data_IF_641914842338
#
_entry.id   IF_641914842338
#
_cell.length_a   1.000
_cell.length_b   1.000
_cell.length_c   1.000
_cell.angle_alpha   90.00
_cell.angle_beta   90.00
_cell.angle_gamma   90.00
#
_symmetry.space_group_name_H-M   'P 1'
#
loop_
_entity.id
_entity.type
_entity.pdbx_description
1 polymer ?
#
# COMPACT_ATOMS: atom_id res chain seq x y z
N UNK A 1 -11.63 5.79 32.54
CA UNK A 1 -11.23 6.82 31.57
C UNK A 1 -12.03 6.12 30.50
N UNK A 2 -12.42 6.54 29.64
CA UNK A 2 -13.11 6.49 28.03
C UNK A 2 -11.74 5.93 27.41
N UNK A 3 -11.57 4.92 26.69
CA UNK A 3 -10.62 4.41 26.07
C UNK A 3 -10.93 4.78 24.39
N UNK A 4 -10.47 5.59 23.56
CA UNK A 4 -11.01 5.94 22.11
C UNK A 4 -10.21 5.01 21.17
N UNK A 5 -11.02 4.55 20.27
CA UNK A 5 -10.44 3.55 18.81
C UNK A 5 -8.68 4.74 18.48
N UNK A 6 -7.87 4.08 18.09
CA UNK A 6 -6.34 4.63 17.66
C UNK A 6 -7.44 5.59 16.27
N UNK A 7 -7.57 6.84 16.05
CA UNK A 7 -7.90 7.45 14.65
C UNK A 7 -6.74 8.18 14.57
N UNK A 8 -6.70 7.87 12.77
CA UNK A 8 -5.38 9.01 12.75
C UNK A 8 -6.23 10.49 12.10
N UNK A 9 -5.45 11.50 12.42
CA UNK A 9 -5.93 13.05 12.64
C UNK A 9 -6.10 13.47 11.18
N UNK A 10 -5.98 12.83 9.96
CA UNK A 10 -6.29 12.93 8.91
C UNK A 10 -5.29 14.52 8.42
N UNK A 11 -4.48 14.75 9.05
CA UNK A 11 -3.45 16.19 9.01
C UNK A 11 -2.36 15.69 8.21
N UNK A 12 -2.31 16.38 7.27
CA UNK A 12 -1.01 16.56 6.16
C UNK A 12 0.29 17.19 6.73
N UNK A 13 1.48 16.81 7.01
CA UNK A 13 2.58 17.62 7.29
C UNK A 13 3.01 18.50 6.43
N UNK A 14 3.77 19.62 6.57
CA UNK A 14 4.09 20.42 6.32
C UNK A 14 5.45 20.23 4.50
N UNK A 15 5.60 18.90 5.18
CA UNK A 15 6.68 18.48 3.74
C UNK A 15 5.96 18.03 2.85
N UNK A 16 4.66 17.49 2.66
CA UNK A 16 3.83 16.42 2.26
C UNK A 16 4.49 17.06 0.35
N UNK A 17 4.21 18.75 -0.05
CA UNK A 17 3.83 19.20 -1.35
C UNK A 17 5.41 18.58 -2.05
N UNK A 18 6.27 19.16 -0.84
CA UNK A 18 7.67 18.85 -0.93
C UNK A 18 7.71 17.58 -1.92
N UNK A 19 7.47 16.65 -0.85
CA UNK A 19 7.64 15.23 -1.26
C UNK A 19 7.35 14.83 -2.58
N UNK A 20 6.15 15.40 -2.39
CA UNK A 20 5.30 15.32 -4.03
C UNK A 20 5.34 16.10 -5.19
N UNK A 21 6.62 16.92 -4.97
CA UNK A 21 7.08 17.25 -6.20
C UNK A 21 8.14 16.44 -6.41
N UNK A 22 8.58 15.95 -6.00
CA UNK A 22 9.33 14.40 -6.20
C UNK A 22 8.92 13.48 -6.76
N UNK A 23 8.04 12.81 -6.29
CA UNK A 23 6.75 12.17 -6.88
C UNK A 23 6.41 11.79 -8.07
N UNK A 24 5.83 13.61 -8.56
CA UNK A 24 5.72 14.05 -9.97
C UNK A 24 6.87 14.14 -10.85
N UNK A 25 8.16 14.46 -10.82
CA UNK A 25 9.05 14.39 -11.05
C UNK A 25 9.61 12.26 -11.70
N UNK A 26 9.32 12.04 -10.75
CA UNK A 26 9.29 10.34 -11.08
C UNK A 26 8.27 9.93 -11.80
N UNK A 27 6.94 10.81 -11.71
CA UNK A 27 6.04 10.47 -12.60
C UNK A 27 6.42 10.10 -14.08
N UNK A 28 6.82 12.20 -14.25
CA UNK A 28 7.25 12.58 -15.33
C UNK A 28 8.54 11.49 -15.98
N UNK A 29 9.34 11.13 -15.64
CA UNK A 29 10.47 10.13 -15.97
C UNK A 29 10.06 8.63 -16.37
N UNK A 30 8.82 8.39 -15.57
CA UNK A 30 8.38 6.72 -15.37
C UNK A 30 7.21 7.15 -16.93
N UNK A 31 7.02 8.23 -17.08
CA UNK A 31 5.81 8.33 -18.54
C UNK A 31 6.66 8.39 -19.57
N UNK A 32 7.38 9.34 -19.41
CA UNK A 32 8.72 9.00 -20.57
C UNK A 32 9.23 7.99 -21.19
N UNK A 33 9.78 7.15 -20.00
CA UNK A 33 10.43 5.72 -20.52
C UNK A 33 8.95 5.00 -20.65
N UNK A 34 7.85 4.93 -20.14
CA UNK A 34 6.91 3.84 -20.59
C UNK A 34 6.41 4.23 -22.13
N UNK A 35 6.43 5.52 -22.48
CA UNK A 35 6.07 5.91 -23.90
C UNK A 35 7.16 5.59 -24.80
N UNK A 36 8.54 5.67 -24.00
CA UNK A 36 9.27 5.15 -24.98
C UNK A 36 9.15 3.90 -25.03
N UNK A 37 8.96 2.74 -24.25
CA UNK A 37 9.16 1.67 -24.47
C UNK A 37 7.97 1.25 -25.06
N UNK A 38 6.68 1.72 -25.19
CA UNK A 38 5.76 1.54 -25.70
C UNK A 38 5.64 1.91 -27.16
N UNK A 39 6.44 2.46 -27.86
CA UNK A 39 6.79 2.87 -29.22
C UNK A 39 7.73 1.71 -29.80
N UNK A 40 8.91 1.48 -28.80
CA UNK A 40 9.78 0.15 -29.27
C UNK A 40 9.38 -1.46 -28.69
N UNK A 41 8.11 -1.54 -28.17
CA UNK A 41 7.69 -2.61 -27.99
C UNK A 41 6.71 -3.55 -28.74
N UNK A 42 7.12 -4.59 -29.57
CA UNK A 42 6.98 -5.47 -31.02
C UNK A 42 5.23 -5.78 -30.23
N UNK A 43 5.26 -6.10 -29.17
CA UNK A 43 4.12 -6.81 -28.79
C UNK A 43 3.21 -5.85 -27.99
N UNK A 44 2.09 -5.64 -29.38
CA UNK A 44 0.57 -4.48 -29.26
C UNK A 44 -0.06 -5.57 -27.82
N UNK A 45 -0.59 -4.91 -27.00
CA UNK A 45 -1.87 -5.53 -26.00
C UNK A 45 -1.03 -5.98 -24.75
N UNK A 46 -0.94 -7.23 -24.40
CA UNK A 46 -0.51 -7.63 -23.07
C UNK A 46 0.69 -7.08 -22.84
N UNK A 47 1.79 -7.09 -23.91
CA UNK A 47 3.32 -6.38 -23.39
C UNK A 47 2.79 -4.88 -22.92
N UNK A 48 2.12 -3.56 -23.60
CA UNK A 48 1.88 -2.44 -23.02
C UNK A 48 0.93 -2.53 -21.61
N UNK A 49 0.30 -3.49 -21.43
CA UNK A 49 -0.55 -3.41 -20.26
C UNK A 49 0.22 -4.08 -19.08
N UNK A 50 1.31 -4.51 -19.46
CA UNK A 50 2.32 -5.25 -18.33
C UNK A 50 3.26 -3.90 -17.67
N UNK A 51 3.63 -3.19 -19.07
CA UNK A 51 4.13 -1.40 -18.93
C UNK A 51 3.58 -0.45 -18.25
N UNK A 52 2.28 -0.88 -18.49
CA UNK A 52 1.61 0.06 -18.08
C UNK A 52 1.18 -0.22 -16.45
N UNK A 53 0.73 -1.35 -16.09
CA UNK A 53 0.72 -1.70 -14.34
C UNK A 53 1.98 -1.59 -13.82
N UNK A 54 3.54 -1.73 -14.31
CA UNK A 54 4.38 -1.23 -13.95
C UNK A 54 4.74 0.30 -13.28
N UNK A 55 4.15 0.67 -14.57
CA UNK A 55 4.41 2.37 -14.01
C UNK A 55 3.28 2.61 -13.17
N UNK A 56 2.11 2.19 -13.27
CA UNK A 56 0.66 2.17 -12.12
C UNK A 56 1.54 2.41 -10.63
N UNK A 57 2.39 1.23 -10.61
CA UNK A 57 2.48 0.63 -9.36
C UNK A 57 4.09 1.12 -8.90
N UNK A 58 4.86 1.60 -9.88
CA UNK A 58 5.82 2.80 -9.83
C UNK A 58 5.67 3.83 -8.70
N UNK A 59 4.36 4.78 -9.36
CA UNK A 59 3.82 6.10 -9.47
C UNK A 59 3.19 6.03 -8.21
N UNK A 60 2.65 4.89 -8.09
CA UNK A 60 1.48 5.04 -6.63
C UNK A 60 2.98 4.35 -5.58
N UNK A 61 4.10 3.81 -5.46
CA UNK A 61 5.10 3.33 -4.55
C UNK A 61 6.14 5.03 -4.53
N UNK A 62 6.21 5.67 -5.15
CA UNK A 62 6.55 6.90 -5.07
C UNK A 62 6.02 7.94 -4.32
N UNK A 63 4.28 7.96 -4.43
CA UNK A 63 3.41 8.67 -3.49
C UNK A 63 2.92 8.07 -2.78
N UNK A 64 3.28 6.89 -2.03
CA UNK A 64 3.35 6.24 -0.95
C UNK A 64 5.23 6.81 0.31
N UNK A 65 5.88 6.75 -0.61
CA UNK A 65 7.15 7.71 -0.17
C UNK A 65 6.91 9.14 -0.12
N UNK A 66 6.54 9.70 -0.70
CA UNK A 66 5.80 10.98 -0.34
C UNK A 66 4.84 10.93 0.52
N UNK A 67 3.94 9.90 0.81
CA UNK A 67 3.14 10.50 2.32
C UNK A 67 3.84 9.64 3.05
N UNK A 68 4.38 9.02 3.35
CA UNK A 68 5.58 8.39 4.29
C UNK A 68 6.39 9.81 5.17
N UNK A 69 7.09 10.04 4.08
CA UNK A 69 8.82 11.67 4.65
C UNK A 69 7.48 12.32 4.62
N UNK A 70 6.76 12.79 3.94
CA UNK A 70 5.42 13.85 4.43
C UNK A 70 5.11 13.62 5.24
N UNK A 71 4.61 12.80 5.87
CA UNK A 71 4.00 12.21 7.10
C UNK A 71 2.68 13.15 6.76
N UNK A 72 1.58 12.38 6.02
CA UNK A 72 0.11 12.92 5.82
C UNK A 72 -0.41 11.28 6.12
N UNK A 73 -1.13 11.59 6.71
CA UNK A 73 -2.13 11.29 7.59
C UNK A 73 -3.64 10.32 7.05
N UNK A 74 -3.70 11.40 5.96
CA UNK A 74 -5.40 11.04 4.96
C UNK A 74 -4.93 10.14 4.19
N UNK A 75 -5.54 8.82 4.52
CA UNK A 75 -5.46 7.99 3.29
C UNK A 75 -6.01 8.35 1.92
N UNK A 76 -6.83 9.81 2.11
CA UNK A 76 -7.83 9.72 0.72
C UNK A 76 -6.83 10.49 -0.03
N UNK A 77 -5.97 11.41 0.45
CA UNK A 77 -5.24 12.17 -0.51
C UNK A 77 -3.87 11.54 -1.15
N UNK A 78 -3.01 10.71 -0.60
CA UNK A 78 -2.11 9.65 -0.96
C UNK A 78 -2.82 8.94 -2.34
N UNK A 79 -3.95 8.88 -2.06
CA UNK A 79 -4.68 7.68 -2.88
C UNK A 79 -5.16 8.66 -4.31
N UNK A 80 -5.93 10.04 -3.99
CA UNK A 80 -6.18 10.91 -4.92
C UNK A 80 -4.83 11.42 -5.63
N UNK A 81 -3.82 11.48 -5.47
CA UNK A 81 -2.73 12.23 -5.55
C UNK A 81 -2.11 11.28 -6.16
N UNK A 82 -1.93 10.00 -6.22
CA UNK A 82 -0.84 9.11 -7.19
C UNK A 82 -1.92 8.47 -8.59
N UNK A 83 -3.45 8.71 -8.34
CA UNK A 83 -4.10 8.57 -9.23
C UNK A 83 -4.24 9.69 -9.69
N UNK A 84 -4.00 10.89 -9.63
CA UNK A 84 -3.77 12.01 -10.33
C UNK A 84 -2.33 12.23 -11.08
N UNK A 85 -1.35 11.52 -10.60
CA UNK A 85 0.35 11.65 -10.74
C UNK A 85 0.28 10.45 -11.87
N UNK A 86 -0.59 9.27 -11.63
CA UNK A 86 -0.45 8.54 -12.57
C UNK A 86 -1.31 8.87 -14.11
N UNK A 87 -2.17 9.45 -13.95
CA UNK A 87 -3.04 9.98 -15.10
C UNK A 87 -2.10 10.97 -15.70
N UNK A 88 -1.28 11.97 -14.89
CA UNK A 88 -0.36 12.77 -15.70
C UNK A 88 0.77 12.30 -16.74
N UNK A 89 1.39 10.98 -15.76
CA UNK A 89 2.30 9.94 -16.09
C UNK A 89 2.24 9.46 -17.22
N UNK A 90 0.65 8.70 -17.64
CA UNK A 90 0.27 8.23 -19.07
C UNK A 90 -0.06 9.25 -20.22
N UNK A 91 -0.30 10.87 -19.64
CA UNK A 91 -0.23 11.89 -20.55
C UNK A 91 0.78 11.75 -21.21
N UNK A 92 2.12 11.85 -20.26
CA UNK A 92 3.44 12.57 -20.57
C UNK A 92 3.79 11.01 -21.53
N UNK A 93 3.47 9.99 -21.11
CA UNK A 93 3.60 8.74 -22.17
C UNK A 93 3.31 8.78 -23.78
N UNK A 94 1.90 9.01 -23.62
CA UNK A 94 1.57 9.14 -24.53
C UNK A 94 2.36 10.38 -25.68
N UNK A 95 2.43 11.51 -24.59
CA UNK A 95 3.00 12.54 -25.37
C UNK A 95 4.77 11.80 -25.95
N UNK A 96 5.21 11.42 -25.59
CA UNK A 96 6.59 10.50 -25.72
C UNK A 96 6.82 9.72 -26.78
N UNK A 97 4.93 8.72 -26.44
CA UNK A 97 5.12 8.23 -27.95
C UNK A 97 4.78 8.84 -29.20
N UNK A 98 3.37 9.45 -29.16
CA UNK A 98 3.01 10.51 -30.18
C UNK A 98 4.71 11.11 -31.28
N UNK A 99 5.08 11.43 -29.96
CA UNK A 99 6.77 12.42 -30.38
C UNK A 99 7.90 11.45 -31.34
N UNK A 100 7.73 10.78 -30.95
CA UNK A 100 8.51 9.46 -31.30
C UNK A 100 7.97 8.78 -32.80
N UNK A 101 6.82 8.49 -32.46
CA UNK A 101 6.07 7.57 -33.74
C UNK A 101 6.21 8.96 -34.62
N UNK A 102 5.91 10.48 -34.75
CA UNK A 102 5.98 11.30 -35.66
C UNK A 102 7.06 11.93 -36.43
N UNK A 103 8.10 11.63 -35.36
CA UNK A 103 9.48 12.18 -36.05
C UNK A 103 10.11 10.77 -36.33
N UNK A 104 10.09 9.63 -36.52
CA UNK A 104 10.82 8.62 -36.99
C UNK A 104 11.96 9.03 -36.42
N UNK A 105 12.76 7.78 -37.09
CA UNK A 105 14.70 8.17 -36.68
C UNK A 105 15.11 9.51 -37.35
N UNK A 106 14.53 9.58 -38.70
CA UNK A 106 14.97 10.07 -39.61
C UNK A 106 14.12 11.57 -40.67
N UNK A 107 13.18 12.21 -39.81
CA UNK A 107 12.62 13.35 -40.02
C UNK A 107 13.73 14.52 -40.27
N UNK A 108 13.08 15.69 -40.74
CA UNK A 108 14.47 16.71 -41.64
C UNK A 108 13.63 17.80 -40.50
N UNK A 109 13.11 17.65 -39.99
CA UNK A 109 12.35 18.67 -38.97
C UNK A 109 11.55 18.25 -37.81
N UNK A 110 12.07 18.14 -36.40
CA UNK A 110 11.57 17.23 -35.27
C UNK A 110 10.52 18.31 -34.72
N UNK A 111 9.22 17.38 -34.63
CA UNK A 111 8.20 18.14 -33.66
C UNK A 111 8.99 19.17 -32.36
N UNK A 112 8.62 20.35 -32.58
CA UNK A 112 9.13 20.80 -30.69
C UNK A 112 8.51 20.50 -29.70
N UNK A 113 9.04 19.87 -28.82
CA UNK A 113 8.33 19.22 -27.21
C UNK A 113 7.55 20.42 -26.73
N UNK A 114 8.05 21.21 -27.13
CA UNK A 114 6.90 22.55 -26.47
C UNK A 114 5.62 23.18 -27.55
N UNK A 115 5.37 22.75 -28.20
CA UNK A 115 4.59 22.37 -29.39
C UNK A 115 3.17 21.43 -28.66
N UNK A 116 4.05 20.48 -28.81
CA UNK A 116 3.08 19.37 -27.84
C UNK A 116 2.05 19.77 -26.48
N UNK A 117 2.70 20.38 -25.67
CA UNK A 117 2.56 21.13 -24.47
C UNK A 117 1.85 21.97 -24.57
N UNK A 118 2.24 23.24 -25.54
CA UNK A 118 1.16 24.51 -25.71
C UNK A 118 -0.08 24.10 -26.27
N UNK A 119 -0.21 23.33 -27.40
CA UNK A 119 -1.50 22.67 -27.93
C UNK A 119 -2.11 21.49 -28.17
N UNK A 120 -3.11 21.34 -26.84
CA UNK A 120 -3.47 20.18 -26.72
C UNK A 120 -4.18 19.87 -27.86
N UNK A 121 -4.97 20.46 -28.80
CA UNK A 121 -5.80 20.23 -30.09
C UNK A 121 -5.00 19.27 -30.61
N UNK A 122 -3.53 19.34 -31.08
CA UNK A 122 -2.66 18.54 -31.68
C UNK A 122 -2.72 16.97 -31.37
N UNK A 123 -2.86 17.23 -29.97
CA UNK A 123 -2.91 15.73 -29.36
C UNK A 123 -3.95 14.87 -29.88
N UNK A 124 -5.29 15.76 -29.91
CA UNK A 124 -6.28 15.27 -29.78
C UNK A 124 -6.67 14.68 -31.29
N UNK A 125 -5.79 15.17 -32.47
CA UNK A 125 -5.88 15.29 -33.72
C UNK A 125 -4.92 13.96 -33.96
N UNK A 126 -4.21 14.11 -33.18
CA UNK A 126 -2.94 12.89 -33.50
C UNK A 126 -3.82 11.50 -33.05
N UNK A 127 -4.40 11.53 -32.25
CA UNK A 127 -4.91 10.24 -31.54
C UNK A 127 -6.01 9.64 -31.78
N UNK A 128 -7.19 10.83 -32.54
CA UNK A 128 -8.12 10.44 -33.67
C UNK A 128 -7.55 9.82 -34.78
N UNK A 129 -6.32 10.54 -35.98
CA UNK A 129 -5.60 9.50 -37.01
C UNK A 129 -5.24 8.62 -36.35
N UNK A 130 -4.37 8.26 -35.37
CA UNK A 130 -4.06 7.01 -35.13
C UNK A 130 -5.44 6.03 -34.42
N UNK A 131 -6.68 6.28 -34.12
CA UNK A 131 -7.72 5.66 -33.61
C UNK A 131 -8.32 5.36 -35.16
N UNK A 132 -8.10 5.85 -35.86
CA UNK A 132 -8.66 5.51 -37.33
C UNK A 132 -8.09 4.70 -38.24
N UNK A 133 -6.48 4.86 -38.09
CA UNK A 133 -5.58 4.50 -39.16
C UNK A 133 -4.84 2.90 -38.68
N UNK A 134 -5.46 3.18 -36.62
CA UNK A 134 -4.45 1.83 -36.21
C UNK A 134 -3.21 2.38 -35.89
N UNK A 135 -3.28 1.22 -34.67
CA UNK A 135 -2.02 1.04 -34.47
C UNK A 135 -0.57 0.42 -34.93
N UNK A 136 0.54 0.32 -34.97
CA UNK A 136 1.46 0.00 -35.50
C UNK A 136 1.73 -1.35 -34.96
N UNK A 137 1.39 -2.65 -35.29
CA UNK A 137 1.31 -3.80 -34.87
C UNK A 137 2.11 -4.79 -35.57
N UNK A 138 3.31 -5.79 -35.15
CA UNK A 138 3.82 -6.55 -36.27
C UNK A 138 3.16 -7.74 -36.85
N UNK A 139 1.82 -8.37 -36.45
CA UNK A 139 0.83 -9.27 -36.71
C UNK A 139 0.15 -8.98 -37.85
N UNK A 140 0.09 -7.83 -38.34
CA UNK A 140 -0.37 -7.21 -39.60
C UNK A 140 -1.78 -6.90 -39.55
N UNK A 141 -2.49 -7.13 -38.06
CA UNK A 141 -3.65 -6.64 -37.39
C UNK A 141 -3.43 -5.22 -36.55
N UNK A 142 -3.57 -4.05 -37.93
CA UNK A 142 -4.16 -2.84 -36.92
C UNK A 142 -5.46 -2.59 -36.70
N UNK A 143 -5.11 -2.83 -35.17
CA UNK A 143 -6.61 -2.44 -34.37
C UNK A 143 -7.31 -0.97 -34.41
N UNK A 144 -8.44 -0.53 -34.36
CA UNK A 144 -9.06 0.42 -34.65
C UNK A 144 -10.15 0.63 -34.28
N UNK A 145 -10.46 2.05 -34.36
CA UNK A 145 -11.61 2.47 -33.89
C UNK A 145 -11.81 2.50 -32.40
N UNK A 146 -13.25 1.85 -31.86
CA UNK A 146 -13.49 1.52 -30.75
C UNK A 146 -12.46 0.77 -29.63
N UNK A 147 -11.67 -0.20 -30.62
CA UNK A 147 -10.83 -0.93 -29.77
C UNK A 147 -10.23 -0.91 -29.38
N UNK A 148 -8.84 0.64 -29.94
CA UNK A 148 -8.30 1.53 -29.39
C UNK A 148 -8.70 2.53 -28.07
N UNK A 149 -9.72 3.26 -28.46
CA UNK A 149 -10.36 3.73 -27.26
C UNK A 149 -10.86 2.62 -25.74
N UNK A 150 -11.48 1.37 -26.28
CA UNK A 150 -11.49 0.63 -25.67
C UNK A 150 -9.88 0.41 -24.14
N UNK A 151 -9.14 -0.17 -25.52
CA UNK A 151 -7.35 -0.58 -24.89
C UNK A 151 -7.08 1.03 -24.00
N UNK A 152 -7.21 1.73 -24.23
CA UNK A 152 -6.62 3.28 -23.90
C UNK A 152 -7.77 3.08 -22.17
N UNK A 153 -8.89 3.28 -22.26
CA UNK A 153 -9.40 3.19 -20.97
C UNK A 153 -9.08 1.84 -20.42
N UNK A 154 -8.71 0.86 -20.25
CA UNK A 154 -7.82 -0.43 -19.93
C UNK A 154 -6.98 0.01 -19.53
N UNK A 155 -5.85 0.54 -20.16
CA UNK A 155 -4.53 0.78 -19.54
C UNK A 155 -4.51 2.22 -18.98
N UNK A 156 -5.43 2.92 -18.93
CA UNK A 156 -5.56 3.84 -18.09
C UNK A 156 -6.38 3.47 -16.49
N UNK A 157 -7.50 2.49 -16.66
CA UNK A 157 -7.54 1.73 -15.14
C UNK A 157 -6.11 1.30 -14.90
N UNK A 158 -5.52 0.21 -15.73
CA UNK A 158 -4.23 -0.21 -15.37
C UNK A 158 -3.13 0.53 -14.61
N UNK A 159 -3.24 1.57 -14.81
CA UNK A 159 -2.30 2.63 -14.14
C UNK A 159 -2.81 3.27 -12.94
N UNK A 160 -4.35 4.07 -13.21
CA UNK A 160 -4.00 4.94 -12.40
C UNK A 160 -4.70 3.98 -10.56
N UNK A 161 -5.62 2.89 -11.19
CA UNK A 161 -6.08 2.36 -9.90
C UNK A 161 -4.96 1.64 -8.82
N UNK A 162 -3.96 0.88 -9.63
CA UNK A 162 -3.04 0.21 -9.09
C UNK A 162 -2.13 1.60 -8.17
N UNK A 163 -1.89 2.44 -8.88
CA UNK A 163 -1.11 3.72 -8.37
C UNK A 163 -1.97 4.14 -7.11
N UNK A 164 -3.19 4.30 -7.29
CA UNK A 164 -4.25 4.99 -5.90
C UNK A 164 -3.57 3.94 -4.83
N UNK A 165 -4.17 2.60 -5.27
CA UNK A 165 -3.96 1.42 -3.82
C UNK A 165 -2.67 1.17 -2.88
N UNK A 166 -1.63 1.27 -4.20
CA UNK A 166 -0.08 1.30 -3.32
C UNK A 166 0.27 2.66 -2.62
N UNK A 167 -0.42 3.78 -3.59
CA UNK A 167 -0.34 5.08 -2.36
C UNK A 167 -0.98 5.36 -1.33
N UNK A 168 -1.76 4.05 -0.37
CA UNK A 168 -2.46 4.28 0.56
C UNK A 168 -1.92 2.96 1.88
N UNK A 169 -0.66 2.05 0.81
CA UNK A 169 0.00 1.47 1.69
C UNK A 169 0.31 1.79 3.25
N UNK A 170 0.71 2.63 3.49
CA UNK A 170 1.51 3.10 4.68
C UNK A 170 0.50 2.97 6.14
N UNK A 171 -0.23 1.68 6.45
CA UNK A 171 -1.00 1.67 7.90
C UNK A 171 0.09 1.77 8.96
N UNK A 172 0.78 2.77 9.14
CA UNK A 172 1.81 2.76 10.29
C UNK A 172 1.09 3.87 11.28
N UNK A 173 1.25 3.47 12.59
CA UNK A 173 0.76 4.62 13.60
C UNK A 173 1.50 5.12 13.72
N UNK A 174 0.86 6.55 13.96
CA UNK A 174 1.82 7.79 13.90
C UNK A 174 1.61 8.78 15.44
N UNK A 175 2.59 9.03 15.28
CA UNK A 175 2.56 9.89 17.11
C UNK A 175 2.86 11.64 16.81
N UNK A 176 1.47 12.13 17.05
CA UNK A 176 0.92 13.61 17.21
C UNK A 176 2.01 14.14 17.64
N UNK A 177 1.79 13.99 18.81
CA UNK A 177 3.23 14.71 20.14
C UNK A 177 4.44 14.82 19.44
N UNK A 178 4.87 13.86 19.36
CA UNK A 178 6.52 13.63 18.75
C UNK A 178 6.88 13.94 17.13
N UNK A 179 5.93 13.67 16.35
CA UNK A 179 5.52 13.64 14.70
C UNK A 179 6.26 12.88 14.34
N UNK A 180 6.43 11.39 15.04
CA UNK A 180 7.16 9.89 14.05
C UNK A 180 6.23 9.14 14.13
N UNK A 181 6.56 8.78 12.99
CA UNK A 181 5.89 7.04 12.62
C UNK A 181 6.12 6.44 13.82
N UNK A 182 5.70 5.06 14.32
CA UNK A 182 5.43 4.79 15.35
C UNK A 182 7.11 3.49 14.68
N UNK A 183 7.45 2.56 15.19
CA UNK A 183 8.65 1.54 14.76
C UNK A 183 7.34 0.11 14.59
N UNK A 184 7.66 -0.62 13.96
CA UNK A 184 7.02 -1.89 13.93
C UNK A 184 6.66 -2.52 15.15
N UNK A 185 5.48 -3.02 15.44
CA UNK A 185 5.15 -3.69 16.47
C UNK A 185 5.36 -4.34 17.46
N UNK A 186 6.11 -4.47 18.36
CA UNK A 186 6.14 -5.48 19.46
C UNK A 186 4.69 -6.63 19.40
N UNK A 187 5.05 -7.67 19.52
CA UNK A 187 4.67 -9.15 19.56
C UNK A 187 4.46 -9.78 20.31
N UNK A 188 3.08 -10.20 21.25
CA UNK A 188 3.01 -10.62 22.40
C UNK A 188 1.90 -11.99 22.33
N UNK A 189 1.95 -13.19 22.00
CA UNK A 189 1.56 -14.44 21.32
C UNK A 189 1.06 -15.20 23.31
N UNK A 190 -0.04 -15.40 23.70
CA UNK A 190 -0.76 -15.20 24.91
C UNK A 190 -1.68 -16.53 24.55
N UNK A 191 -1.32 -17.76 25.57
CA UNK A 191 -1.85 -18.88 25.39
C UNK A 191 -3.31 -18.14 25.84
N UNK A 192 -4.93 -18.63 24.80
CA UNK A 192 -5.90 -18.83 25.08
C UNK A 192 -5.96 -19.52 26.37
N UNK A 193 -6.09 -19.02 27.68
CA UNK A 193 -6.86 -19.94 28.80
C UNK A 193 -7.71 -21.18 27.79
N UNK A 194 -8.33 -22.28 29.01
CA UNK A 194 -8.94 -23.35 28.04
C UNK A 194 -9.71 -23.10 27.36
N UNK A 195 -10.07 -23.55 25.71
CA UNK A 195 -10.34 -22.80 24.99
C UNK A 195 -12.35 -22.53 25.64
N UNK A 196 -12.74 -23.34 26.08
CA UNK A 196 -14.18 -23.11 27.10
C UNK A 196 -14.33 -21.76 27.96
N UNK A 197 -12.87 -21.16 28.98
CA UNK A 197 -12.90 -20.08 29.45
C UNK A 197 -12.60 -18.72 29.00
N UNK A 198 -12.14 -18.58 27.89
CA UNK A 198 -11.38 -17.71 27.17
C UNK A 198 -13.03 -16.89 27.21
N UNK A 199 -13.45 -15.80 28.00
CA UNK A 199 -14.38 -14.36 28.10
C UNK A 199 -13.92 -13.64 27.24
N UNK A 200 -14.29 -14.11 25.85
CA UNK A 200 -14.15 -13.40 24.67
C UNK A 200 -15.05 -11.79 24.50
N UNK A 201 -15.85 -11.30 25.76
CA UNK A 201 -16.22 -10.11 26.32
C UNK A 201 -15.34 -9.38 27.11
N UNK A 202 -14.59 -10.16 27.85
CA UNK A 202 -13.43 -9.76 28.42
C UNK A 202 -12.06 -8.94 27.80
N UNK A 203 -12.21 -9.98 26.75
CA UNK A 203 -11.42 -9.21 25.18
C UNK A 203 -11.48 -8.21 24.76
N UNK A 204 -12.59 -8.12 24.18
CA UNK A 204 -13.24 -7.18 23.96
C UNK A 204 -13.54 -5.64 24.55
N UNK A 205 -13.49 -5.84 25.70
CA UNK A 205 -13.17 -4.84 26.49
C UNK A 205 -12.06 -5.16 26.99
N UNK A 206 -10.75 -4.11 26.71
CA UNK A 206 -9.67 -4.45 27.32
C UNK A 206 -8.95 -4.40 28.47
N UNK A 207 -9.37 -5.01 29.49
CA UNK A 207 -8.98 -5.12 30.98
C UNK A 207 -7.77 -5.72 30.89
N UNK A 208 -6.95 -4.66 31.33
CA UNK A 208 -5.49 -5.01 31.33
C UNK A 208 -5.29 -6.53 32.21
N UNK A 209 -5.86 -6.20 33.49
CA UNK A 209 -6.08 -7.20 33.99
C UNK A 209 -6.15 -8.24 34.31
N UNK A 210 -6.99 -8.64 32.30
CA UNK A 210 -7.10 -10.21 32.23
C UNK A 210 -5.90 -10.53 31.04
N UNK A 211 -5.56 -9.41 29.83
CA UNK A 211 -4.46 -10.03 29.68
C UNK A 211 -2.82 -10.23 30.10
N UNK A 212 -2.49 -9.06 31.24
CA UNK A 212 -1.41 -9.78 32.28
C UNK A 212 -1.84 -11.39 32.89
N UNK A 213 -2.83 -11.83 33.37
CA UNK A 213 -3.01 -13.18 33.66
C UNK A 213 -2.59 -14.22 32.52
N UNK A 214 -2.72 -13.90 31.22
CA UNK A 214 -2.45 -15.11 30.47
C UNK A 214 -0.76 -15.16 29.97
N UNK A 215 -0.93 -16.50 30.04
CA UNK A 215 0.84 -16.95 30.28
C UNK A 215 1.38 -16.73 28.41
N UNK A 216 2.30 -16.94 28.11
CA UNK A 216 2.62 -17.13 26.82
C UNK A 216 2.14 -18.57 26.22
N UNK A 217 2.20 -18.18 25.15
CA UNK A 217 2.01 -19.43 24.15
C UNK A 217 2.95 -20.38 24.03
N UNK A 218 2.83 -21.22 24.39
CA UNK A 218 4.20 -22.13 23.79
C UNK A 218 4.29 -23.20 22.58
N UNK A 219 3.16 -23.33 22.00
CA UNK A 219 3.16 -23.93 20.87
C UNK A 219 2.38 -23.23 19.73
N UNK A 220 2.55 -21.67 19.83
CA UNK A 220 1.98 -20.76 18.66
C UNK A 220 1.71 -21.42 17.23
N UNK A 221 1.92 -22.50 16.61
CA UNK A 221 1.60 -22.81 15.67
C UNK A 221 0.11 -24.44 15.52
N UNK A 222 0.38 -24.38 16.82
CA UNK A 222 -0.72 -25.61 16.88
C UNK A 222 -1.70 -25.38 17.68
N UNK A 223 -1.99 -24.20 18.23
CA UNK A 223 -2.91 -23.64 19.63
C UNK A 223 -3.47 -22.38 19.40
N UNK A 224 -4.69 -22.50 19.27
CA UNK A 224 -5.39 -20.83 19.80
C UNK A 224 -4.86 -20.41 20.35
N UNK A 225 -4.61 -18.67 20.21
CA UNK A 225 -4.03 -17.58 21.09
C UNK A 225 -4.31 -16.56 20.97
N UNK A 226 -3.99 -15.45 21.64
CA UNK A 226 -4.30 -14.09 21.59
C UNK A 226 -3.20 -13.34 21.57
N UNK A 227 -3.17 -12.52 19.98
CA UNK A 227 -1.94 -11.95 19.25
C UNK A 227 -2.12 -10.94 20.16
N UNK A 228 -0.97 -10.05 20.84
CA UNK A 228 -1.70 -8.74 21.44
C UNK A 228 -0.26 -7.98 20.53
N UNK A 229 -0.32 -6.77 19.63
CA UNK A 229 0.25 -5.93 19.07
C UNK A 229 0.31 -5.00 19.97
N UNK A 230 1.79 -4.08 19.88
CA UNK A 230 1.93 -3.13 20.82
C UNK A 230 2.75 -2.29 19.94
N UNK A 231 2.44 -1.27 19.73
CA UNK A 231 3.04 -0.02 19.04
C UNK A 231 3.31 1.66 20.72
N UNK A 232 4.81 1.59 20.49
CA UNK A 232 5.48 2.33 21.83
C UNK A 232 5.93 3.72 20.46
N UNK A 233 5.55 4.79 20.94
CA UNK A 233 6.47 6.01 20.54
C UNK A 233 8.09 5.62 20.86
N UNK A 234 8.98 5.95 20.13
CA UNK A 234 10.56 6.07 21.02
C UNK A 234 11.01 7.38 21.45
N UNK A 235 10.19 8.33 21.07
CA UNK A 235 10.66 9.50 21.67
C UNK A 235 10.11 9.90 23.16
N UNK A 236 8.65 10.32 23.34
CA UNK A 236 8.02 10.24 24.38
C UNK A 236 7.84 9.00 25.49
N UNK A 237 7.79 7.68 24.76
CA UNK A 237 7.58 6.59 25.58
C UNK A 237 5.98 6.47 26.03
N UNK A 238 5.44 7.62 26.45
CA UNK A 238 4.02 7.47 27.04
C UNK A 238 2.73 7.58 25.97
N UNK A 239 2.82 7.40 24.80
CA UNK A 239 2.02 7.00 23.66
C UNK A 239 2.19 6.07 23.18
N UNK A 240 1.05 5.15 23.13
CA UNK A 240 1.39 4.32 22.56
C UNK A 240 -0.02 3.71 21.36
N UNK A 241 -0.36 2.71 20.91
CA UNK A 241 -1.66 2.10 20.46
C UNK A 241 -1.66 0.53 20.68
N UNK A 242 -2.12 -0.56 20.75
CA UNK A 242 -2.55 -1.52 20.77
C UNK A 242 -3.47 -2.32 20.40
N UNK A 243 -3.10 -3.50 19.85
CA UNK A 243 -4.37 -4.05 19.05
C UNK A 243 -4.41 -5.48 19.24
N UNK A 244 -5.28 -6.31 19.54
CA UNK A 244 -5.59 -7.76 20.00
C UNK A 244 -6.72 -8.63 18.94
N UNK A 245 -5.68 -9.20 18.31
CA UNK A 245 -5.95 -10.52 17.75
C UNK A 245 -6.24 -11.59 18.40
N UNK A 246 -7.38 -12.63 18.09
CA UNK A 246 -7.86 -13.89 18.58
C UNK A 246 -7.32 -14.99 17.24
N UNK A 247 -6.01 -15.35 17.52
CA UNK A 247 -5.34 -16.51 16.53
C UNK A 247 -6.44 -18.12 16.61
N UNK A 248 -6.87 -18.77 15.94
CA UNK A 248 -7.81 -20.01 15.72
C UNK A 248 -6.72 -20.41 15.43
N UNK A 249 -6.60 -21.74 16.09
CA UNK A 249 -5.94 -23.08 15.25
C UNK A 249 -6.95 -23.99 14.49
N UNK A 250 -7.15 -23.73 12.97
CA UNK A 250 -7.59 -24.47 12.31
C UNK A 250 -7.22 -25.64 11.41
N UNK A 251 -7.71 -26.74 12.19
CA UNK A 251 -7.07 -28.30 11.47
C UNK A 251 -8.09 -28.28 9.80
N UNK A 252 -6.97 -27.87 8.72
CA UNK A 252 -7.46 -28.13 7.48
C UNK A 252 -6.78 -29.74 6.59
N UNK A 253 -7.46 -30.28 6.45
CA UNK A 253 -7.52 -31.57 5.33
C UNK A 253 -6.03 -31.73 4.96
N UNK A 254 -5.79 -30.99 4.19
CA UNK A 254 -5.09 -31.01 3.47
C UNK A 254 -3.40 -29.83 3.65
N UNK A 255 -3.50 -28.99 3.85
CA UNK A 255 -2.08 -27.96 4.41
C UNK A 255 -1.77 -28.12 6.04
N UNK A 256 -2.60 -28.97 6.84
CA UNK A 256 -2.69 -28.93 8.23
C UNK A 256 -3.34 -28.03 9.04
N UNK A 257 -2.29 -27.38 10.12
CA UNK A 257 -2.59 -26.59 10.85
C UNK A 257 -2.26 -25.18 10.40
N UNK A 258 -3.77 -24.74 10.29
CA UNK A 258 -3.13 -23.31 9.83
C UNK A 258 -4.32 -22.35 11.31
N UNK A 259 -3.40 -20.90 11.00
CA UNK A 259 -4.08 -20.32 11.78
C UNK A 259 -4.43 -18.70 10.82
N UNK A 260 -5.91 -18.76 11.70
CA UNK A 260 -6.66 -17.45 11.26
C UNK A 260 -6.72 -16.45 12.50
N UNK A 261 -6.17 -15.43 12.21
CA UNK A 261 -5.89 -13.84 12.82
C UNK A 261 -7.60 -13.15 13.17
N UNK A 262 -8.64 -13.16 14.08
CA UNK A 262 -9.27 -12.33 14.15
C UNK A 262 -9.69 -10.89 14.56
N UNK A 263 -9.40 -10.02 14.38
CA UNK A 263 -9.34 -9.10 15.39
C UNK A 263 -9.93 -9.04 16.08
N UNK A 264 -9.73 -8.57 17.36
CA UNK A 264 -10.55 -8.47 18.87
C UNK A 264 -10.90 -7.31 18.92
N UNK A 265 -10.30 -5.98 18.77
CA UNK A 265 -10.50 -5.07 18.87
C UNK A 265 -9.86 -3.82 18.02
N UNK A 266 -10.53 -2.50 17.80
CA UNK A 266 -9.76 -1.64 17.00
C UNK A 266 -8.21 -1.37 17.08
N UNK A 267 -7.60 -1.08 16.58
CA UNK A 267 -6.42 -0.09 17.40
C UNK A 267 -6.74 1.11 18.06
N UNK A 268 -6.32 0.31 19.55
CA UNK A 268 -7.14 1.15 20.87
C UNK A 268 -5.78 2.31 21.04
N UNK A 269 -5.86 3.81 21.27
CA UNK A 269 -5.24 4.53 22.60
C UNK A 269 -4.26 4.01 23.27
N UNK A 270 -3.27 4.08 23.93
CA UNK A 270 -2.54 3.68 25.23
C UNK A 270 -1.97 5.31 25.99
N UNK A 271 -2.65 5.79 27.07
CA UNK A 271 -1.89 6.36 27.38
C UNK A 271 -0.44 6.25 28.80
N UNK A 272 0.27 6.86 29.43
CA UNK A 272 1.54 6.49 30.10
C UNK A 272 0.78 5.39 31.31
N UNK A 273 -0.55 5.90 31.88
CA UNK A 273 -0.48 5.24 33.12
C UNK A 273 -1.10 3.50 32.37
N UNK A 274 -1.41 3.19 31.11
CA UNK A 274 -1.39 1.98 30.99
C UNK A 274 -0.22 1.35 30.29
N UNK A 275 0.76 2.03 30.06
CA UNK A 275 1.89 1.35 29.35
C UNK A 275 2.98 0.65 30.95
N UNK A 276 2.66 1.01 32.40
CA UNK A 276 3.20 -0.12 33.57
C UNK A 276 2.82 -1.12 33.31
N UNK A 277 1.70 -1.72 33.38
CA UNK A 277 1.45 -2.99 33.25
C UNK A 277 2.32 -3.71 31.94
N UNK A 278 2.12 -3.15 30.86
CA UNK A 278 2.37 -3.29 29.40
C UNK A 278 4.19 -3.67 29.53
N UNK A 279 4.92 -2.77 30.22
CA UNK A 279 6.67 -3.17 30.38
C UNK A 279 6.57 -4.21 31.22
N UNK A 280 5.82 -4.47 32.38
CA UNK A 280 5.76 -5.55 32.73
C UNK A 280 5.75 -6.81 32.17
N UNK A 281 4.24 -7.00 31.37
CA UNK A 281 4.28 -7.74 30.20
C UNK A 281 5.74 -7.86 29.48
N UNK A 282 6.07 -7.10 29.24
CA UNK A 282 7.67 -7.13 27.79
C UNK A 282 8.81 -7.40 28.62
N UNK A 283 8.74 -7.30 29.98
CA UNK A 283 10.12 -7.95 31.09
C UNK A 283 9.88 -9.01 31.43
N UNK A 284 8.58 -10.18 31.62
CA UNK A 284 8.06 -11.43 31.51
C UNK A 284 8.41 -12.29 30.10
N UNK A 285 8.07 -11.46 29.11
CA UNK A 285 8.40 -12.20 27.55
C UNK A 285 9.43 -11.68 26.79
N UNK A 286 10.66 -11.49 27.76
CA UNK A 286 11.63 -10.61 26.91
C UNK A 286 12.36 -12.48 25.95
N UNK A 287 13.06 -12.11 25.09
CA UNK A 287 13.55 -13.54 24.59
C UNK A 287 14.52 -14.11 24.78
N UNK A 288 15.31 -13.24 25.64
CA UNK A 288 16.19 -13.73 26.43
C UNK A 288 15.73 -14.95 27.29
N UNK A 289 14.12 -15.15 28.02
CA UNK A 289 13.64 -16.03 29.30
C UNK A 289 13.49 -17.02 27.89
N UNK A 290 13.07 -16.52 27.11
CA UNK A 290 12.46 -18.14 25.87
C UNK A 290 13.55 -18.95 25.64
N UNK A 291 14.74 -18.94 25.24
CA UNK A 291 15.76 -19.43 24.71
C UNK A 291 15.37 -19.96 23.04
N UNK A 292 14.36 -19.66 22.32
CA UNK A 292 14.29 -19.95 21.22
C UNK A 292 14.67 -18.61 20.50
N UNK A 293 15.48 -18.99 19.26
CA UNK A 293 15.78 -18.12 18.46
C UNK A 293 14.22 -17.62 17.71
N UNK A 294 13.54 -16.49 17.92
CA UNK A 294 12.57 -15.64 17.45
C UNK A 294 12.75 -15.69 16.02
N UNK A 295 12.40 -16.76 15.09
CA UNK A 295 12.45 -16.14 13.61
C UNK A 295 11.70 -14.89 13.15
N UNK A 296 12.57 -13.41 12.70
CA UNK A 296 11.32 -12.51 12.50
C UNK A 296 10.71 -13.30 11.50
N UNK A 297 9.47 -12.79 11.32
CA UNK A 297 8.28 -13.28 10.53
C UNK A 297 7.80 -12.36 9.26
N UNK A 298 8.91 -12.15 8.75
CA UNK A 298 9.51 -10.90 7.67
C UNK A 298 8.17 -11.22 6.88
N UNK A 299 7.77 -12.19 6.65
CA UNK A 299 6.86 -12.64 5.59
C UNK A 299 5.27 -12.30 6.06
N UNK A 300 4.90 -11.71 6.94
CA UNK A 300 3.74 -11.51 7.42
C UNK A 300 3.33 -9.64 7.66
N UNK A 301 4.20 -9.34 6.72
CA UNK A 301 4.59 -7.66 6.40
C UNK A 301 3.70 -7.31 5.06
N UNK A 302 2.90 -7.81 4.65
CA UNK A 302 1.87 -7.64 3.55
C UNK A 302 1.10 -8.96 2.94
N UNK A 303 0.95 -10.06 3.86
CA UNK A 303 -0.49 -11.05 3.66
C UNK A 303 -1.36 -10.17 3.85
N UNK A 304 -2.05 -9.17 2.77
CA UNK A 304 -3.68 -8.90 2.17
C UNK A 304 -4.72 -9.51 3.85
N UNK A 305 -4.84 -8.33 4.61
CA UNK A 305 -6.04 -8.88 5.09
C UNK A 305 -7.50 -8.96 3.64
N UNK A 306 -7.74 -9.46 3.22
CA UNK A 306 -8.23 -10.29 2.21
C UNK A 306 -9.20 -9.56 1.97
N UNK A 307 -8.56 -9.14 0.13
CA UNK A 307 -9.22 -8.02 -0.51
C UNK A 307 -9.78 -9.14 -1.77
N UNK A 308 -9.69 -10.63 -1.26
CA UNK A 308 -9.98 -11.99 -2.42
C UNK A 308 -11.58 -11.97 -2.20
N UNK A 309 -12.60 -11.50 -1.47
CA UNK A 309 -14.24 -11.42 -1.08
C UNK A 309 -14.71 -10.68 -1.91
N UNK A 310 -13.94 -9.67 -2.56
CA UNK A 310 -15.13 -8.51 -3.41
C UNK A 310 -15.51 -8.98 -5.01
N UNK A 311 -14.31 -9.99 -5.42
CA UNK A 311 -14.28 -11.16 -6.70
C UNK A 311 -14.54 -12.12 -6.87
N UNK A 312 -15.75 -12.79 -6.51
CA UNK A 312 -16.07 -13.72 -6.87
C UNK A 312 -17.76 -13.66 -6.73
#
# INVERSE_FOLDING_TARGET
MQRTPYQLSGRIGPLYPVCLFFALLAAGAGGYLHGFATVHNPVFGLGSLVLALLLGYGVGWATALAGWWGRCRNRMIPFVMGGFLATLALYISWATALLISHNGLNTVSPLPVAVLIQQPEYWFVMMLDVAQNGWPSHFHHRPQSAYLWLFWLVEWVAVVLPAGMRAVGCRRVFCESCRVWLPEPRRFYLAAAKEDEVDLEALAEPRWSYLTRLHPAINRALQSHVLLTLFRCPRCRERGAFGVHLGLACNHPKSGVEIDYRPMTRLTTLQAEDLGPMTQLEDQHSPEQTGGKVEPLSWLGDRRLGIHSLFH
#
